data_IF_054008202609
#
_entry.id   IF_054008202609
#
_cell.length_a   1.000
_cell.length_b   1.000
_cell.length_c   1.000
_cell.angle_alpha   90.00
_cell.angle_beta   90.00
_cell.angle_gamma   90.00
#
_symmetry.space_group_name_H-M   'P 1'
#
loop_
_entity.id
_entity.type
_entity.pdbx_description
1 polymer ?
#
# COMPACT_ATOMS: atom_id res chain seq x y z
N UNK A 1 26.54 33.57 52.46
CA UNK A 1 26.58 32.73 52.44
C UNK A 1 25.49 32.09 51.31
N UNK A 2 26.46 31.18 50.35
CA UNK A 2 26.10 30.89 49.05
C UNK A 2 25.62 29.13 49.52
N UNK A 3 24.39 28.99 48.76
CA UNK A 3 23.79 27.99 48.90
C UNK A 3 23.38 27.56 47.05
N UNK A 4 24.70 26.58 46.87
CA UNK A 4 24.32 25.99 45.81
C UNK A 4 23.48 24.78 45.37
N UNK A 5 22.12 24.56 44.95
CA UNK A 5 21.19 23.55 44.63
C UNK A 5 22.00 22.57 43.73
N UNK A 6 22.12 21.50 44.00
CA UNK A 6 22.26 20.52 43.05
C UNK A 6 20.83 19.96 42.57
N UNK A 7 21.28 20.05 41.13
CA UNK A 7 19.49 19.30 40.35
C UNK A 7 20.28 17.86 40.35
N UNK A 8 19.46 16.82 40.82
CA UNK A 8 19.76 15.45 40.35
C UNK A 8 18.72 15.21 39.40
N UNK A 9 18.93 15.19 38.05
CA UNK A 9 18.25 14.39 37.02
C UNK A 9 18.24 13.17 36.83
N UNK A 10 16.79 12.54 37.15
CA UNK A 10 16.67 10.74 37.30
C UNK A 10 16.43 10.98 35.76
N UNK A 11 17.06 10.21 35.17
CA UNK A 11 17.28 9.86 33.29
C UNK A 11 16.02 8.43 33.54
N UNK A 12 14.63 8.50 33.44
CA UNK A 12 13.93 7.13 32.59
C UNK A 12 14.66 6.66 32.00
N UNK A 13 15.08 5.80 32.21
CA UNK A 13 15.22 4.70 30.47
C UNK A 13 14.02 3.79 30.39
N UNK A 14 13.50 4.53 29.39
CA UNK A 14 12.73 3.91 28.62
C UNK A 14 12.67 2.71 27.60
N UNK A 15 12.38 1.24 28.09
CA UNK A 15 13.05 0.37 27.57
C UNK A 15 11.83 0.27 26.68
N UNK A 16 12.27 0.36 25.10
CA UNK A 16 11.67 0.23 23.80
C UNK A 16 11.31 -1.02 24.02
N UNK A 17 10.55 -1.82 24.62
CA UNK A 17 9.88 -3.62 24.69
C UNK A 17 9.12 -3.50 22.96
N UNK A 18 9.87 -4.23 22.26
CA UNK A 18 9.72 -4.43 20.57
C UNK A 18 8.74 -5.21 21.00
N UNK A 19 7.50 -4.88 20.48
CA UNK A 19 6.13 -5.81 20.51
C UNK A 19 6.49 -7.01 19.27
N UNK A 20 6.08 -7.92 19.78
CA UNK A 20 6.38 -8.74 18.90
C UNK A 20 5.44 -8.39 17.64
N UNK A 21 5.90 -8.29 15.83
CA UNK A 21 5.19 -8.33 15.09
C UNK A 21 4.38 -9.46 14.81
N UNK A 22 2.78 -9.47 15.26
CA UNK A 22 2.41 -10.89 15.22
C UNK A 22 1.65 -10.82 13.50
N UNK A 23 1.77 -12.15 13.28
CA UNK A 23 1.73 -12.33 11.68
C UNK A 23 0.08 -12.20 11.54
N UNK A 24 -0.16 -11.06 10.45
CA UNK A 24 -1.91 -10.62 10.17
C UNK A 24 -2.14 -12.03 9.71
N UNK A 25 -3.39 -12.45 10.10
CA UNK A 25 -4.14 -13.09 8.62
C UNK A 25 -4.42 -12.45 7.76
N UNK A 26 -3.86 -13.35 6.52
CA UNK A 26 -4.18 -12.86 5.33
C UNK A 26 -5.13 -13.20 4.46
N UNK A 27 -5.97 -12.00 4.17
CA UNK A 27 -7.35 -12.36 3.58
C UNK A 27 -7.18 -12.36 2.35
N UNK A 28 -7.82 -13.94 1.39
CA UNK A 28 -7.49 -14.16 -0.05
C UNK A 28 -8.91 -13.41 -0.46
N UNK A 29 -8.97 -12.42 -1.10
CA UNK A 29 -10.46 -12.02 -2.14
C UNK A 29 -10.36 -12.75 -3.31
N UNK A 30 -10.98 -13.81 -3.56
CA UNK A 30 -11.30 -14.15 -4.24
C UNK A 30 -12.48 -13.44 -5.39
N UNK A 31 -13.03 -12.78 -5.27
CA UNK A 31 -14.12 -11.69 -5.88
C UNK A 31 -13.81 -10.61 -6.61
N UNK A 32 -14.51 -10.62 -7.87
CA UNK A 32 -14.83 -9.25 -8.37
C UNK A 32 -15.03 -8.00 -7.33
N UNK A 33 -14.12 -6.46 -7.69
CA UNK A 33 -14.43 -5.45 -7.28
C UNK A 33 -15.60 -4.93 -8.01
N UNK A 34 -16.22 -3.97 -6.98
CA UNK A 34 -17.08 -2.89 -7.55
C UNK A 34 -16.71 -2.04 -7.38
N UNK A 35 -17.46 -1.02 -8.33
CA UNK A 35 -17.02 -0.03 -8.46
C UNK A 35 -18.21 1.13 -7.87
N UNK A 36 -17.81 2.07 -6.36
CA UNK A 36 -18.64 2.87 -5.97
C UNK A 36 -17.97 4.67 -6.35
N UNK A 37 -19.18 5.07 -7.40
CA UNK A 37 -19.34 6.10 -7.65
C UNK A 37 -19.36 7.34 -6.70
N UNK A 38 -18.82 8.22 -6.00
CA UNK A 38 -18.62 8.67 -4.58
C UNK A 38 -19.61 10.12 -5.39
N UNK A 39 -18.99 10.49 -6.50
CA UNK A 39 -20.20 11.70 -6.79
C UNK A 39 -20.85 11.72 -8.05
N UNK A 40 -21.96 12.36 -8.44
CA UNK A 40 -23.01 12.71 -9.28
C UNK A 40 -22.67 13.50 -10.59
N UNK A 41 -21.62 14.33 -10.32
CA UNK A 41 -20.99 15.03 -11.89
C UNK A 41 -20.59 14.51 -12.85
N UNK A 42 -20.90 15.01 -13.44
CA UNK A 42 -20.81 14.27 -14.77
C UNK A 42 -19.05 14.77 -15.43
N UNK A 43 -17.88 13.52 -15.45
CA UNK A 43 -16.91 13.54 -16.07
C UNK A 43 -16.84 14.00 -17.96
N UNK A 44 -16.07 14.92 -18.05
CA UNK A 44 -15.78 15.32 -19.22
C UNK A 44 -14.63 15.34 -19.91
N UNK A 45 -14.26 15.49 -21.34
CA UNK A 45 -12.68 15.41 -21.31
C UNK A 45 -11.89 14.31 -21.42
N UNK A 46 -11.11 14.17 -20.70
CA UNK A 46 -9.61 13.44 -20.38
C UNK A 46 -10.14 12.44 -19.21
N UNK A 47 -10.89 13.39 -18.21
CA UNK A 47 -11.19 12.57 -16.85
C UNK A 47 -12.03 11.26 -17.48
N UNK A 48 -12.98 11.80 -18.63
CA UNK A 48 -14.07 10.91 -18.65
C UNK A 48 -13.19 9.59 -19.65
N UNK A 49 -12.52 9.65 -20.09
CA UNK A 49 -11.80 8.38 -21.02
C UNK A 49 -10.64 8.14 -19.66
N UNK A 50 -10.13 8.23 -18.64
CA UNK A 50 -9.20 8.33 -17.85
C UNK A 50 -10.28 7.11 -16.88
N UNK A 51 -11.48 7.50 -16.47
CA UNK A 51 -12.21 7.02 -15.65
C UNK A 51 -12.89 5.53 -16.40
N UNK A 52 -12.85 5.43 -17.53
CA UNK A 52 -13.57 4.47 -18.07
C UNK A 52 -11.96 3.48 -18.40
N UNK A 53 -10.90 3.83 -18.32
CA UNK A 53 -9.61 3.05 -18.44
C UNK A 53 -9.52 2.43 -16.95
N UNK A 54 -10.21 3.12 -15.83
CA UNK A 54 -10.04 2.88 -14.31
C UNK A 54 -11.24 1.51 -14.47
N UNK A 55 -12.33 1.75 -14.41
CA UNK A 55 -13.34 0.94 -14.27
C UNK A 55 -13.21 -0.41 -15.03
N UNK A 56 -12.79 -0.45 -16.19
CA UNK A 56 -12.08 -1.27 -17.11
C UNK A 56 -10.50 -2.25 -16.11
N UNK A 57 -10.08 -1.73 -15.61
CA UNK A 57 -8.46 -1.83 -15.37
C UNK A 57 -8.37 -2.07 -14.05
N UNK A 58 -8.80 -1.51 -12.83
CA UNK A 58 -9.05 -1.56 -11.62
C UNK A 58 -9.92 -2.88 -11.50
N UNK A 59 -9.20 -4.08 -10.23
CA UNK A 59 -9.79 -4.97 -9.99
C UNK A 59 -9.53 -5.42 -9.03
N UNK A 60 -9.44 -4.50 -7.91
CA UNK A 60 -8.69 -4.27 -6.24
C UNK A 60 -8.93 -2.92 -6.49
N UNK A 61 -8.57 -2.69 -4.50
CA UNK A 61 -8.59 -1.55 -3.95
C UNK A 61 -7.80 -0.74 -4.89
N UNK A 62 -8.87 0.38 -5.12
CA UNK A 62 -8.67 1.74 -6.61
C UNK A 62 -9.84 2.69 -6.19
N UNK A 63 -8.91 4.06 -6.69
CA UNK A 63 -9.66 5.58 -6.39
C UNK A 63 -9.65 5.92 -7.67
N UNK A 64 -10.16 6.71 -7.62
CA UNK A 64 -10.31 8.08 -9.11
C UNK A 64 -10.48 9.33 -8.38
N UNK A 65 -9.26 10.49 -8.54
CA UNK A 65 -9.79 11.96 -8.34
C UNK A 65 -9.77 12.85 -9.37
N UNK A 66 -10.73 14.05 -9.28
CA UNK A 66 -10.76 13.86 -10.75
C UNK A 66 -11.01 15.97 -10.29
N UNK A 67 -9.90 16.69 -10.67
CA UNK A 67 -10.33 18.21 -11.45
C UNK A 67 -11.34 18.67 -11.90
N UNK A 68 -12.73 18.66 -11.65
CA UNK A 68 -13.59 18.64 -12.81
C UNK A 68 -13.57 20.11 -13.72
N UNK A 69 -12.91 21.40 -13.17
CA UNK A 69 -12.68 22.50 -13.64
C UNK A 69 -11.71 22.43 -14.98
N UNK A 70 -10.85 21.38 -15.01
CA UNK A 70 -9.51 21.39 -15.38
C UNK A 70 -9.58 19.54 -16.53
N UNK A 71 -10.72 19.30 -16.12
CA UNK A 71 -11.09 17.93 -17.32
C UNK A 71 -9.83 16.90 -16.83
N UNK A 72 -9.19 16.99 -15.82
CA UNK A 72 -8.14 16.60 -15.35
C UNK A 72 -8.36 15.14 -14.25
N UNK A 73 -7.49 14.37 -14.08
CA UNK A 73 -7.92 13.19 -13.60
C UNK A 73 -6.73 12.32 -12.72
N UNK A 74 -6.82 11.89 -11.77
CA UNK A 74 -5.86 10.91 -10.89
C UNK A 74 -6.00 9.53 -10.74
N UNK A 75 -5.73 8.66 -10.51
CA UNK A 75 -5.79 7.32 -10.52
C UNK A 75 -5.06 6.16 -10.20
N UNK A 76 -5.26 5.51 -9.04
CA UNK A 76 -4.63 4.23 -8.64
C UNK A 76 -5.42 3.20 -8.17
N UNK A 77 -4.96 2.00 -8.64
CA UNK A 77 -5.59 0.58 -7.96
C UNK A 77 -4.47 -0.73 -8.09
N UNK A 78 -4.63 -1.58 -7.19
CA UNK A 78 -3.88 -2.55 -7.01
C UNK A 78 -3.10 -2.56 -5.35
N UNK A 79 -3.93 -1.36 -4.87
CA UNK A 79 -3.36 -1.24 -3.41
C UNK A 79 -3.75 -1.83 -2.70
N UNK A 80 -2.82 -2.13 -1.24
CA UNK A 80 -3.50 -3.23 -0.39
C UNK A 80 -4.42 -2.69 0.64
N UNK A 81 -4.92 -1.66 0.43
CA UNK A 81 -6.22 -1.02 1.15
C UNK A 81 -6.46 0.62 0.36
N UNK A 82 -7.80 0.63 0.83
CA UNK A 82 -8.19 1.94 0.47
C UNK A 82 -7.61 3.56 0.46
N UNK A 83 -7.39 3.33 1.56
CA UNK A 83 -6.68 4.95 1.96
C UNK A 83 -4.82 4.70 1.23
N UNK A 84 -4.58 3.65 0.91
CA UNK A 84 -3.00 3.76 -0.03
C UNK A 84 -3.56 4.13 -1.73
N UNK A 85 -4.74 3.37 -1.96
CA UNK A 85 -5.41 3.74 -2.95
C UNK A 85 -5.85 5.17 -3.21
N UNK A 86 -6.67 5.62 -2.08
CA UNK A 86 -7.07 7.01 -2.45
C UNK A 86 -5.56 8.10 -2.42
N UNK A 87 -5.24 8.41 -1.18
CA UNK A 87 -4.04 9.14 -1.05
C UNK A 87 -3.15 8.98 -2.71
N UNK A 88 -2.45 7.45 -2.98
CA UNK A 88 -2.16 7.71 -4.06
C UNK A 88 -2.71 8.00 -5.61
N UNK A 89 -4.18 7.77 -5.88
CA UNK A 89 -4.65 8.84 -6.51
C UNK A 89 -4.89 9.96 -6.69
N UNK A 90 -5.18 10.77 -5.55
CA UNK A 90 -4.81 11.98 -5.06
C UNK A 90 -4.10 12.94 -5.64
N UNK A 91 -3.10 12.31 -5.04
CA UNK A 91 -1.58 13.04 -5.51
C UNK A 91 -1.38 13.15 -7.05
N UNK A 92 -1.46 11.68 -8.06
CA UNK A 92 -1.70 11.48 -9.25
C UNK A 92 -2.74 12.67 -9.87
N UNK A 93 -3.79 13.42 -9.03
CA UNK A 93 -4.38 14.11 -9.70
C UNK A 93 -3.79 15.54 -9.33
N UNK A 94 -3.14 15.56 -8.55
CA UNK A 94 -2.96 17.32 -8.20
C UNK A 94 -1.53 17.49 -9.11
N UNK A 95 -0.80 16.56 -9.31
CA UNK A 95 0.47 16.25 -10.46
C UNK A 95 -0.60 16.60 -11.76
N UNK A 96 -1.31 15.88 -12.67
CA UNK A 96 -2.37 16.26 -13.42
C UNK A 96 -2.73 17.42 -13.96
N UNK A 97 -2.58 17.93 -12.23
CA UNK A 97 -3.94 19.01 -12.19
C UNK A 97 -2.96 20.90 -11.95
N UNK A 98 -3.48 21.78 -12.71
CA UNK A 98 -2.48 23.24 -12.45
C UNK A 98 -3.20 23.52 -10.95
N UNK A 99 -3.98 23.17 -10.57
CA UNK A 99 -4.95 23.65 -9.33
C UNK A 99 -5.24 22.02 -8.37
N UNK A 100 -3.86 22.17 -7.94
CA UNK A 100 -3.97 20.64 -6.81
C UNK A 100 -5.34 20.81 -5.75
N UNK A 101 -5.32 21.93 -5.28
CA UNK A 101 -6.72 21.88 -4.44
C UNK A 101 -8.26 21.52 -4.91
N UNK A 102 -7.85 21.28 -5.99
CA UNK A 102 -9.18 21.31 -7.24
C UNK A 102 -9.77 19.64 -6.96
N UNK A 103 -9.10 18.75 -6.59
CA UNK A 103 -8.83 17.11 -6.76
C UNK A 103 -10.08 16.36 -5.76
N UNK A 104 -10.84 16.17 -6.18
CA UNK A 104 -12.21 15.20 -5.57
C UNK A 104 -12.22 14.10 -5.93
N UNK A 105 -12.61 12.79 -4.71
CA UNK A 105 -12.91 11.76 -4.92
C UNK A 105 -14.02 11.51 -5.70
N UNK A 106 -13.90 10.90 -6.97
CA UNK A 106 -15.07 10.42 -7.64
C UNK A 106 -15.31 9.52 -7.65
N UNK A 107 -14.15 8.54 -7.61
CA UNK A 107 -14.61 6.88 -7.46
C UNK A 107 -13.62 5.74 -6.80
N UNK A 108 -14.60 4.87 -6.50
CA UNK A 108 -13.48 4.26 -5.37
C UNK A 108 -13.61 2.24 -5.68
N UNK A 109 -12.60 1.85 -5.90
CA UNK A 109 -13.26 0.19 -6.36
C UNK A 109 -12.69 -0.65 -5.13
N UNK A 110 -13.65 -1.11 -4.39
CA UNK A 110 -13.88 -2.03 -2.98
C UNK A 110 -14.41 -3.71 -3.75
N UNK A 111 -13.27 -4.38 -2.72
CA UNK A 111 -14.08 -5.78 -2.84
C UNK A 111 -15.60 -5.88 -3.08
N UNK A 112 -16.12 -6.97 -3.74
CA UNK A 112 -17.41 -7.03 -2.97
C UNK A 112 -18.05 -7.20 -1.88
N UNK A 113 -17.69 -7.79 -0.69
CA UNK A 113 -17.72 -7.81 0.63
C UNK A 113 -16.54 -7.18 1.55
N UNK A 114 -16.12 -6.17 0.95
CA UNK A 114 -15.49 -5.36 1.73
C UNK A 114 -16.43 -4.75 3.04
N UNK A 115 -15.92 -5.03 4.58
CA UNK A 115 -16.15 -4.83 5.38
C UNK A 115 -15.34 -3.96 6.14
N UNK A 116 -15.13 -2.30 6.01
CA UNK A 116 -14.18 -1.50 6.84
C UNK A 116 -13.91 -1.68 7.93
N UNK A 117 -14.63 -2.37 9.10
CA UNK A 117 -14.69 -3.13 9.63
C UNK A 117 -13.84 -4.22 10.13
N UNK A 118 -13.70 -4.82 9.08
CA UNK A 118 -12.67 -6.32 9.29
C UNK A 118 -10.75 -5.54 9.41
N UNK A 119 -10.38 -5.89 10.77
CA UNK A 119 -9.04 -5.95 10.73
C UNK A 119 -7.99 -6.86 10.00
N UNK A 120 -7.36 -6.55 9.31
CA UNK A 120 -5.97 -7.34 8.59
C UNK A 120 -5.40 -6.93 7.50
N UNK A 121 -4.90 -7.67 6.64
CA UNK A 121 -4.14 -7.28 5.18
C UNK A 121 -5.23 -7.55 4.42
N UNK A 122 -5.94 -7.41 3.67
CA UNK A 122 -6.09 -7.87 2.41
C UNK A 122 -5.66 -7.92 1.08
N UNK A 123 -4.83 -8.84 0.35
CA UNK A 123 -4.36 -8.98 -0.56
C UNK A 123 -5.12 -8.45 -2.54
N UNK A 124 -4.23 -7.56 -3.43
CA UNK A 124 -4.70 -7.68 -4.22
C UNK A 124 -5.01 -8.76 -4.70
N UNK A 125 -5.69 -9.13 -6.29
CA UNK A 125 -5.76 -10.39 -6.66
C UNK A 125 -4.69 -10.93 -7.55
N UNK A 126 -3.57 -9.94 -7.79
CA UNK A 126 -2.44 -10.36 -7.92
C UNK A 126 -1.41 -10.81 -6.67
N UNK A 127 -1.46 -10.22 -5.48
CA UNK A 127 -1.19 -10.61 -3.95
C UNK A 127 -1.21 -11.84 -3.83
N UNK A 128 -2.57 -12.00 -4.06
CA UNK A 128 -3.15 -13.68 -3.64
C UNK A 128 -2.71 -14.89 -4.47
N UNK A 129 -2.12 -13.90 -5.74
CA UNK A 129 -1.22 -15.19 -6.12
C UNK A 129 -0.31 -15.53 -6.03
N UNK A 130 0.40 -14.79 -5.72
CA UNK A 130 2.01 -14.57 -5.38
C UNK A 130 2.00 -15.45 -4.02
N UNK A 131 1.09 -14.78 -2.58
CA UNK A 131 1.10 -15.24 -1.61
C UNK A 131 0.46 -17.04 -1.55
N UNK A 132 -0.15 -17.55 -2.85
CA UNK A 132 -0.57 -19.02 -2.69
C UNK A 132 0.50 -19.79 -3.38
N UNK A 133 1.54 -19.08 -3.93
CA UNK A 133 2.95 -19.57 -4.64
C UNK A 133 3.84 -19.39 -3.57
N UNK A 134 3.75 -18.55 -2.89
CA UNK A 134 4.81 -18.51 -1.57
C UNK A 134 4.41 -19.81 -0.37
N UNK A 135 3.23 -19.87 -0.25
CA UNK A 135 2.14 -20.64 0.59
C UNK A 135 2.78 -22.25 -0.10
N UNK A 136 2.98 -22.55 -1.54
CA UNK A 136 3.17 -23.93 -2.15
C UNK A 136 3.92 -24.41 -1.57
N UNK A 137 5.39 -23.25 -1.68
CA UNK A 137 7.12 -23.19 -1.74
C UNK A 137 7.51 -23.60 -0.38
N UNK A 138 6.54 -23.69 0.76
CA UNK A 138 7.18 -23.48 2.01
C UNK A 138 7.63 -24.93 2.23
N UNK A 139 8.51 -25.35 3.39
CA UNK A 139 9.12 -26.86 3.38
C UNK A 139 8.82 -26.77 4.70
N UNK A 140 8.52 -27.89 5.27
CA UNK A 140 8.43 -28.11 6.76
C UNK A 140 9.67 -27.85 7.92
N UNK A 141 10.54 -27.93 7.15
CA UNK A 141 12.16 -27.84 8.40
C UNK A 141 12.50 -26.58 8.04
N UNK A 142 11.71 -25.30 7.13
CA UNK A 142 12.54 -24.53 6.49
C UNK A 142 11.93 -23.22 6.84
N UNK A 143 12.36 -22.17 7.03
CA UNK A 143 11.31 -20.67 7.43
C UNK A 143 11.34 -20.00 5.86
N UNK A 144 9.96 -19.26 5.64
CA UNK A 144 9.82 -18.12 4.96
C UNK A 144 9.28 -17.07 5.65
N UNK A 145 9.01 -16.00 4.74
CA UNK A 145 8.50 -14.73 4.65
C UNK A 145 7.61 -14.17 3.57
N UNK A 146 6.55 -13.49 3.82
CA UNK A 146 6.13 -12.43 2.86
C UNK A 146 5.88 -10.89 3.06
N UNK A 147 6.48 -10.38 2.23
CA UNK A 147 6.64 -8.33 2.94
C UNK A 147 6.05 -7.86 1.82
N UNK A 148 5.30 -6.94 1.75
CA UNK A 148 4.39 -5.85 0.62
C UNK A 148 4.77 -4.61 1.25
N UNK A 149 4.50 -3.61 0.58
CA UNK A 149 4.71 -2.17 0.31
C UNK A 149 3.41 -1.55 0.09
N UNK A 150 3.01 -0.26 0.58
CA UNK A 150 1.82 0.56 0.52
C UNK A 150 1.66 0.96 -0.79
N UNK A 151 2.80 0.91 -1.71
CA UNK A 151 2.35 0.64 -3.20
C UNK A 151 2.33 -0.73 -4.11
N UNK A 152 1.75 -1.71 -3.33
CA UNK A 152 1.20 -2.84 -3.22
C UNK A 152 2.58 -3.85 -4.00
N UNK A 153 3.85 -3.73 -3.61
CA UNK A 153 4.88 -4.11 -4.25
C UNK A 153 4.79 -5.33 -3.35
N UNK A 154 5.53 -6.29 -3.70
CA UNK A 154 5.26 -7.81 -2.94
C UNK A 154 6.63 -8.61 -2.98
N UNK A 155 7.14 -9.03 -2.30
CA UNK A 155 8.03 -10.31 -2.20
C UNK A 155 8.37 -11.17 -0.97
N UNK A 156 8.92 -12.25 -1.61
CA UNK A 156 8.90 -13.51 -0.35
C UNK A 156 9.76 -14.17 -0.64
N UNK A 157 10.06 -14.79 0.80
CA UNK A 157 11.71 -16.01 0.96
C UNK A 157 10.74 -17.35 1.28
N UNK A 158 11.45 -18.41 0.72
CA UNK A 158 11.01 -19.97 1.24
C UNK A 158 11.88 -20.57 1.26
N UNK A 159 12.02 -21.90 1.97
CA UNK A 159 13.13 -22.65 2.37
C UNK A 159 14.78 -22.22 2.72
N UNK A 160 14.32 -21.06 3.61
CA UNK A 160 15.25 -20.22 4.30
C UNK A 160 15.59 -20.68 5.48
N UNK A 161 17.57 -20.44 6.12
CA UNK A 161 17.53 -21.54 6.94
C UNK A 161 16.99 -20.91 8.83
N UNK A 162 16.57 -19.59 8.76
CA UNK A 162 16.44 -18.72 9.54
C UNK A 162 15.14 -17.76 9.67
N UNK A 163 14.31 -17.72 10.64
CA UNK A 163 13.21 -16.64 10.58
C UNK A 163 13.96 -15.52 9.69
N UNK A 164 14.59 -14.71 10.60
CA UNK A 164 15.66 -13.52 9.97
C UNK A 164 16.02 -13.26 9.03
N UNK A 165 16.56 -14.76 8.25
CA UNK A 165 16.90 -14.65 7.21
C UNK A 165 15.92 -14.59 6.07
N UNK A 166 14.68 -14.95 5.95
CA UNK A 166 13.52 -15.49 5.34
C UNK A 166 12.95 -13.73 5.34
N UNK A 167 12.90 -13.02 6.69
CA UNK A 167 12.49 -12.24 6.58
C UNK A 167 13.07 -11.09 5.64
N UNK A 168 14.96 -10.47 5.79
CA UNK A 168 15.35 -10.04 4.91
C UNK A 168 15.36 -10.32 3.40
N UNK A 169 15.51 -11.43 3.61
CA UNK A 169 15.29 -11.86 1.64
C UNK A 169 13.83 -11.57 1.10
N UNK A 170 12.73 -11.41 1.66
CA UNK A 170 11.52 -11.24 1.28
C UNK A 170 11.14 -9.43 1.53
N UNK A 171 11.73 -8.78 2.12
CA UNK A 171 11.67 -7.56 2.18
C UNK A 171 12.41 -6.97 1.09
N UNK A 172 13.61 -7.59 0.83
CA UNK A 172 14.90 -7.39 -0.05
C UNK A 172 14.49 -7.24 -1.33
N UNK A 173 13.44 -8.63 -1.57
CA UNK A 173 12.90 -8.94 -2.84
C UNK A 173 11.61 -7.83 -3.49
N UNK A 174 10.98 -7.37 -2.10
CA UNK A 174 9.67 -6.30 -2.30
C UNK A 174 10.50 -5.17 -2.30
N UNK A 175 11.69 -4.53 -1.98
CA UNK A 175 12.32 -3.57 -2.17
C UNK A 175 12.73 -3.00 -3.68
N UNK A 176 12.82 -4.39 -4.20
CA UNK A 176 13.30 -4.52 -5.61
C UNK A 176 12.49 -4.60 -6.96
N UNK A 177 10.81 -5.08 -6.09
CA UNK A 177 10.09 -4.79 -6.67
C UNK A 177 9.03 -3.35 -6.92
N UNK A 178 9.30 -2.98 -5.26
CA UNK A 178 9.18 -1.74 -5.53
C UNK A 178 9.82 -0.35 -6.13
N UNK A 179 11.29 -0.44 -6.24
CA UNK A 179 11.93 0.10 -6.87
C UNK A 179 11.12 0.01 -8.54
N UNK A 180 11.04 -1.06 -9.10
CA UNK A 180 10.82 -1.90 -10.55
C UNK A 180 9.34 -0.74 -10.94
N UNK A 181 8.20 -0.82 -10.03
CA UNK A 181 6.82 -0.07 -10.07
C UNK A 181 7.37 1.55 -9.89
N UNK A 182 8.32 1.98 -8.86
CA UNK A 182 8.44 3.14 -8.82
C UNK A 182 9.20 4.22 -10.26
N UNK A 183 9.77 3.30 -11.28
CA UNK A 183 10.52 3.47 -12.20
C UNK A 183 9.89 3.33 -13.49
N UNK A 184 8.98 2.93 -13.71
CA UNK A 184 7.72 2.87 -14.19
C UNK A 184 6.67 3.93 -13.88
N UNK A 185 7.14 4.73 -13.31
CA UNK A 185 5.98 6.24 -12.85
C UNK A 185 6.31 7.42 -13.12
N UNK A 186 5.90 7.82 -14.10
CA UNK A 186 6.19 9.50 -14.55
C UNK A 186 6.90 9.75 -13.26
N UNK A 187 8.35 10.86 -14.06
CA UNK A 187 9.49 11.96 -13.23
C UNK A 187 8.10 12.32 -11.65
N UNK A 188 7.02 13.08 -12.24
CA UNK A 188 7.15 14.20 -11.47
C UNK A 188 6.43 13.05 -10.22
N UNK A 189 4.86 11.94 -10.85
CA UNK A 189 4.71 11.27 -9.63
C UNK A 189 5.73 10.47 -9.12
N UNK A 190 6.83 10.10 -9.22
CA UNK A 190 7.86 9.16 -8.81
C UNK A 190 8.58 9.99 -7.62
N UNK A 191 8.37 11.20 -7.98
CA UNK A 191 9.01 12.38 -7.04
C UNK A 191 7.87 12.10 -5.30
N UNK A 192 6.61 12.35 -5.72
CA UNK A 192 5.71 12.41 -4.97
C UNK A 192 5.25 11.28 -4.42
N UNK A 193 5.44 10.17 -5.05
CA UNK A 193 5.30 8.50 -4.26
C UNK A 193 6.37 8.39 -3.27
N UNK A 194 7.85 9.40 -3.58
CA UNK A 194 9.18 8.74 -2.52
C UNK A 194 8.86 9.72 -0.98
N UNK A 195 7.94 10.83 -1.24
CA UNK A 195 7.56 11.25 -0.28
C UNK A 195 7.05 11.16 0.68
N UNK A 196 6.36 10.09 0.11
CA UNK A 196 4.72 9.46 1.25
C UNK A 196 5.49 8.26 2.27
N UNK A 197 6.63 7.55 1.94
CA UNK A 197 7.16 6.12 2.69
C UNK A 197 6.46 5.11 2.45
N UNK A 198 5.47 5.16 1.19
CA UNK A 198 4.61 3.88 0.64
C UNK A 198 5.47 2.88 -0.16
N UNK A 199 6.41 3.31 0.05
CA UNK A 199 7.64 2.23 -1.02
C UNK A 199 8.20 1.07 -0.03
N UNK A 200 8.20 1.77 1.62
CA UNK A 200 8.82 0.64 2.63
C UNK A 200 8.53 -0.34 2.60
N UNK A 201 8.82 -1.73 2.53
CA UNK A 201 8.61 -2.98 2.15
C UNK A 201 8.52 -3.33 3.85
N UNK A 202 7.47 -4.02 4.20
CA UNK A 202 7.32 -4.77 5.73
C UNK A 202 7.07 -6.17 5.51
N UNK A 203 7.31 -7.32 6.48
CA UNK A 203 7.00 -8.61 6.57
C UNK A 203 5.57 -8.77 6.77
N UNK A 204 4.52 -9.05 6.36
CA UNK A 204 3.23 -9.56 7.10
C UNK A 204 2.83 -10.74 7.02
N UNK A 205 3.81 -11.67 7.31
CA UNK A 205 3.48 -13.45 7.06
C UNK A 205 4.62 -13.73 7.18
N UNK A 206 4.63 -15.09 7.85
CA UNK A 206 5.59 -16.10 8.28
C UNK A 206 5.10 -17.27 8.26
N UNK A 207 5.98 -18.42 7.51
CA UNK A 207 5.83 -19.55 7.53
C UNK A 207 7.42 -20.44 7.95
N UNK A 208 7.14 -21.47 8.64
CA UNK A 208 7.85 -22.58 9.39
C UNK A 208 7.82 -23.82 8.56
#
# INVERSE_FOLDING_TARGET
MKHSIAAAILGIAASLVALPVLAQDINIEKKRSRVHEMSDLKLKGSARKDFRRFKRKAKYYGAFYVNYAEKKAGAYWGAPNIEAAERHARISCQINSGKPYGCYLHARILPKHHDPSEAGLTLSREGSLEFREYSNLQADDRFGAFAISESGAIGYSWAEASRDWAAREAVKRCDKAARKMLKSADKDLRAALKATGGQTCRVVHYAR
#
